data_IF_980018897305
#
_entry.id   IF_980018897305
#
_cell.length_a   1.000
_cell.length_b   1.000
_cell.length_c   1.000
_cell.angle_alpha   90.00
_cell.angle_beta   90.00
_cell.angle_gamma   90.00
#
_symmetry.space_group_name_H-M   'P 1'
#
loop_
_entity.id
_entity.type
_entity.pdbx_description
1 polymer ?
#
# COMPACT_ATOMS: atom_id res chain seq x y z
N UNK A 1 -3.98 29.84 -9.60
CA UNK A 1 -3.35 29.44 -10.35
C UNK A 1 -2.72 28.05 -10.50
N UNK A 2 -3.88 27.00 -11.66
CA UNK A 2 -3.46 25.59 -11.45
C UNK A 2 -1.60 25.28 -11.44
N UNK A 3 -0.93 24.45 -11.05
CA UNK A 3 0.13 24.32 -11.65
C UNK A 3 -0.27 24.05 -13.14
N UNK A 4 1.05 23.77 -13.96
CA UNK A 4 1.40 23.34 -15.20
C UNK A 4 1.50 22.17 -14.79
N UNK A 5 1.30 21.26 -15.89
CA UNK A 5 1.42 19.90 -15.71
C UNK A 5 2.62 19.56 -15.98
N UNK A 6 3.68 20.43 -16.16
CA UNK A 6 5.32 19.94 -16.55
C UNK A 6 6.10 20.07 -14.88
N UNK A 7 5.56 21.27 -13.96
CA UNK A 7 6.31 20.92 -12.55
C UNK A 7 5.43 19.84 -11.47
N UNK A 8 4.13 19.14 -11.66
CA UNK A 8 3.65 17.93 -11.29
C UNK A 8 4.03 16.88 -11.40
N UNK A 9 5.01 16.21 -12.65
CA UNK A 9 5.50 15.74 -12.84
C UNK A 9 6.99 15.67 -13.02
N UNK A 10 7.47 16.92 -12.01
CA UNK A 10 8.69 16.66 -10.91
C UNK A 10 8.40 16.74 -9.96
N UNK A 11 7.49 17.21 -9.53
CA UNK A 11 7.66 16.42 -8.51
C UNK A 11 7.42 14.80 -7.40
N UNK A 12 7.37 14.90 -8.99
CA UNK A 12 6.50 12.92 -8.75
C UNK A 12 8.57 11.56 -8.65
N UNK A 13 9.72 12.70 -8.93
CA UNK A 13 10.86 12.15 -9.27
C UNK A 13 11.77 12.41 -7.66
N UNK A 14 11.33 13.01 -7.01
CA UNK A 14 11.89 12.97 -5.29
C UNK A 14 11.49 12.48 -4.74
N UNK A 15 12.79 11.09 -4.69
CA UNK A 15 12.45 9.58 -3.01
C UNK A 15 11.98 11.26 -1.82
N UNK A 16 10.90 10.61 -0.84
CA UNK A 16 10.58 11.47 -0.03
C UNK A 16 11.55 11.20 1.08
N UNK A 17 11.97 12.70 1.30
CA UNK A 17 12.51 12.98 2.24
C UNK A 17 11.26 12.86 3.55
N UNK A 18 11.10 12.14 3.91
CA UNK A 18 9.80 11.66 5.20
C UNK A 18 10.01 12.63 6.36
N UNK A 19 9.70 13.62 7.19
CA UNK A 19 10.37 13.49 8.47
C UNK A 19 10.55 13.11 8.95
N UNK A 20 11.61 13.02 10.37
CA UNK A 20 12.49 11.85 11.58
C UNK A 20 10.64 11.37 11.86
N UNK A 21 10.91 10.37 12.41
CA UNK A 21 10.11 9.36 12.72
C UNK A 21 8.67 10.22 14.21
N UNK A 22 9.08 11.06 14.86
CA UNK A 22 8.81 11.76 16.05
C UNK A 22 7.88 12.85 15.65
N UNK A 23 7.79 13.17 13.91
CA UNK A 23 6.94 14.34 13.39
C UNK A 23 5.91 14.44 12.79
N UNK A 24 5.34 13.20 12.53
CA UNK A 24 3.68 12.93 11.76
C UNK A 24 3.04 13.64 12.43
N UNK A 25 2.00 14.27 11.59
CA UNK A 25 1.29 15.57 12.59
C UNK A 25 -0.35 14.49 13.16
N UNK A 26 0.02 13.35 12.70
CA UNK A 26 -1.18 12.28 12.81
C UNK A 26 -0.92 11.12 13.66
N UNK A 27 0.60 10.88 14.61
CA UNK A 27 0.88 9.95 15.14
C UNK A 27 0.82 10.09 16.51
N UNK A 28 0.68 10.02 18.02
CA UNK A 28 0.79 10.39 18.96
C UNK A 28 2.57 9.69 19.67
N UNK A 29 3.18 10.35 20.60
CA UNK A 29 4.20 9.94 21.25
C UNK A 29 3.83 8.35 21.58
N UNK A 30 4.69 7.63 22.12
CA UNK A 30 4.37 6.28 22.48
C UNK A 30 3.85 5.94 23.74
N UNK A 31 4.21 7.32 24.50
CA UNK A 31 3.90 6.83 25.95
C UNK A 31 2.27 7.61 25.82
N UNK A 32 1.86 7.81 25.11
CA UNK A 32 0.71 8.62 25.02
C UNK A 32 -0.53 7.86 25.45
N UNK A 33 -1.63 8.31 26.27
CA UNK A 33 -2.65 7.37 26.54
C UNK A 33 -3.50 7.31 25.56
N UNK A 34 -3.93 8.45 24.35
CA UNK A 34 -3.85 7.77 22.90
C UNK A 34 -3.33 6.50 21.98
N UNK A 35 -2.18 5.53 22.75
CA UNK A 35 -2.12 4.88 22.34
C UNK A 35 -3.08 3.45 22.03
N UNK A 36 -4.52 4.20 22.46
CA UNK A 36 -5.56 3.06 23.20
C UNK A 36 -6.16 2.64 21.64
N UNK A 37 -6.00 3.30 20.51
CA UNK A 37 -6.44 3.25 18.74
C UNK A 37 -5.18 2.88 18.33
N UNK A 38 -4.12 2.23 18.54
CA UNK A 38 -2.80 1.64 17.80
C UNK A 38 -2.56 0.62 18.58
N UNK A 39 -2.31 -0.78 18.11
CA UNK A 39 -2.52 -1.73 18.42
C UNK A 39 -1.37 -2.46 17.41
N UNK A 40 -0.25 -3.16 17.87
CA UNK A 40 0.48 -3.91 16.89
C UNK A 40 0.54 -4.98 17.31
N UNK A 41 0.89 -5.79 16.31
CA UNK A 41 0.44 -7.54 16.59
C UNK A 41 1.73 -8.35 15.91
N UNK A 42 2.75 -9.11 17.14
CA UNK A 42 3.50 -9.76 16.81
C UNK A 42 3.42 -11.37 16.83
N UNK A 43 4.06 -11.51 15.98
CA UNK A 43 4.55 -13.04 15.90
C UNK A 43 5.52 -13.44 16.68
N UNK A 44 5.69 -14.66 16.72
CA UNK A 44 6.12 -15.48 18.10
C UNK A 44 7.96 -15.03 18.55
N UNK A 45 8.11 -14.35 17.55
CA UNK A 45 9.75 -13.55 17.80
C UNK A 45 9.43 -12.60 17.55
N UNK A 46 8.51 -11.75 18.43
CA UNK A 46 8.45 -10.70 18.28
C UNK A 46 8.92 -9.23 17.75
N UNK A 47 8.83 -9.22 16.63
CA UNK A 47 8.88 -8.55 15.50
C UNK A 47 7.15 -8.44 14.67
N UNK A 48 6.66 -6.75 14.98
CA UNK A 48 5.75 -6.33 14.60
C UNK A 48 5.38 -6.39 13.33
N UNK A 49 4.39 -7.62 12.72
CA UNK A 49 4.23 -8.14 11.25
C UNK A 49 2.85 -6.82 10.99
N UNK A 50 1.97 -6.46 12.03
CA UNK A 50 0.52 -5.76 11.32
C UNK A 50 0.52 -4.88 12.73
N UNK A 51 -0.40 -3.55 11.95
CA UNK A 51 -0.27 -2.65 13.13
C UNK A 51 -1.45 -1.96 12.46
N UNK A 52 -2.50 -2.29 13.44
CA UNK A 52 -3.87 -1.70 13.71
C UNK A 52 -3.90 -0.14 14.20
N UNK A 53 -4.20 0.86 13.29
CA UNK A 53 -4.37 2.45 13.91
C UNK A 53 -5.82 2.80 13.61
N UNK A 54 -6.72 2.85 14.60
CA UNK A 54 -7.69 3.43 14.24
C UNK A 54 -7.93 4.93 14.14
N UNK A 55 -8.85 5.75 14.41
CA UNK A 55 -9.50 7.59 13.74
C UNK A 55 -8.01 7.83 14.20
N UNK A 56 -7.51 8.99 13.53
CA UNK A 56 -5.98 9.46 13.27
C UNK A 56 -6.62 10.79 14.65
N UNK A 57 -5.66 11.06 15.73
CA UNK A 57 -6.48 11.66 16.57
C UNK A 57 -6.37 13.52 16.37
N UNK A 58 -5.83 13.62 15.07
CA UNK A 58 -6.21 15.18 14.32
C UNK A 58 -7.28 15.76 14.25
N UNK A 59 -7.44 17.34 14.94
CA UNK A 59 -8.92 17.55 15.02
C UNK A 59 -9.45 17.35 13.38
N UNK A 60 -10.82 16.87 13.94
CA UNK A 60 -11.80 16.82 12.35
C UNK A 60 -11.27 15.99 11.49
N UNK A 61 -10.60 15.19 11.70
CA UNK A 61 -10.40 13.96 10.60
C UNK A 61 -11.38 13.30 9.87
N UNK A 62 -12.50 13.02 10.57
CA UNK A 62 -13.36 12.58 9.81
C UNK A 62 -14.57 13.61 8.91
N UNK A 63 -14.39 14.66 9.30
CA UNK A 63 -14.77 16.01 8.26
C UNK A 63 -13.69 16.47 7.06
N UNK A 64 -12.55 16.45 7.68
CA UNK A 64 -11.37 16.59 6.68
C UNK A 64 -10.67 15.92 5.75
N UNK A 65 -10.85 14.65 6.10
CA UNK A 65 -10.16 13.22 5.40
C UNK A 65 -11.49 12.10 5.13
N UNK A 66 -12.21 11.57 6.15
CA UNK A 66 -12.68 10.60 5.89
C UNK A 66 -14.11 10.81 5.14
N UNK A 67 -14.99 11.85 5.29
CA UNK A 67 -16.09 12.18 4.83
C UNK A 67 -15.98 12.40 3.65
N UNK A 68 -14.65 13.02 3.12
CA UNK A 68 -14.39 14.05 1.67
C UNK A 68 -13.51 12.50 0.49
N UNK A 69 -13.29 11.30 1.64
CA UNK A 69 -13.08 10.12 0.87
C UNK A 69 -13.86 9.54 0.59
N UNK A 70 -15.43 9.06 1.77
CA UNK A 70 -16.24 8.38 1.38
C UNK A 70 -16.85 9.16 -0.09
N UNK A 71 -17.03 10.71 -0.49
CA UNK A 71 -17.70 11.29 -0.84
C UNK A 71 -17.43 11.20 -2.68
N UNK A 72 -15.43 11.01 -2.60
CA UNK A 72 -15.03 10.66 -3.73
C UNK A 72 -14.81 9.16 -4.45
N UNK A 73 -15.22 7.84 -3.57
CA UNK A 73 -15.18 7.07 -4.06
C UNK A 73 -16.66 6.97 -4.38
N UNK A 74 -17.71 7.78 -4.05
CA UNK A 74 -19.20 7.58 -4.50
C UNK A 74 -19.20 8.38 -5.73
N UNK A 75 -18.60 9.11 -5.85
CA UNK A 75 -18.70 10.19 -7.52
C UNK A 75 -18.04 9.32 -8.22
N UNK A 76 -16.71 9.00 -8.07
CA UNK A 76 -15.60 8.06 -8.75
C UNK A 76 -16.83 6.36 -9.06
N UNK A 77 -17.16 6.02 -8.03
CA UNK A 77 -18.42 4.56 -8.85
C UNK A 77 -18.86 4.99 -9.55
N UNK A 78 -20.02 6.46 -9.91
CA UNK A 78 -20.74 6.84 -10.20
C UNK A 78 -20.15 7.29 -11.55
N UNK A 79 -19.08 7.63 -11.82
CA UNK A 79 -18.33 8.14 -13.04
C UNK A 79 -17.82 7.18 -13.64
N UNK A 80 -17.55 5.65 -13.31
CA UNK A 80 -16.33 4.81 -13.56
C UNK A 80 -17.04 4.36 -14.88
N UNK A 81 -16.13 4.10 -15.69
CA UNK A 81 -16.77 2.76 -16.44
C UNK A 81 -16.58 1.25 -16.06
N UNK A 82 -17.60 0.57 -15.74
CA UNK A 82 -17.02 -0.65 -15.22
C UNK A 82 -17.63 -1.77 -15.74
N UNK A 83 -16.59 -2.38 -16.20
CA UNK A 83 -16.72 -4.07 -16.81
C UNK A 83 -16.81 -5.01 -15.60
N UNK A 84 -17.45 -6.05 -16.02
CA UNK A 84 -17.70 -7.62 -15.26
C UNK A 84 -16.09 -7.75 -14.48
N UNK A 85 -14.93 -7.75 -15.00
CA UNK A 85 -13.36 -7.49 -14.27
C UNK A 85 -13.56 -7.19 -13.13
N UNK A 86 -13.67 -5.24 -13.67
CA UNK A 86 -13.76 -4.66 -11.57
C UNK A 86 -14.96 -5.11 -11.16
N UNK A 87 -16.49 -5.66 -11.46
CA UNK A 87 -16.97 -5.91 -10.49
C UNK A 87 -16.63 -7.06 -9.76
N UNK A 88 -16.06 -7.99 -10.13
CA UNK A 88 -16.67 -9.73 -10.19
C UNK A 88 -14.99 -9.99 -9.75
N UNK A 89 -14.03 -10.12 -9.03
CA UNK A 89 -12.66 -10.35 -8.79
C UNK A 89 -12.55 -11.40 -7.79
N UNK A 90 -11.48 -12.28 -7.65
CA UNK A 90 -10.71 -13.25 -6.63
C UNK A 90 -11.16 -12.85 -5.50
N UNK A 91 -11.17 -11.68 -4.78
CA UNK A 91 -11.27 -11.03 -4.13
C UNK A 91 -12.59 -11.11 -3.09
N UNK A 92 -13.63 -10.90 -4.03
CA UNK A 92 -14.66 -10.69 -4.00
C UNK A 92 -15.90 -9.82 -5.33
N UNK A 93 -17.05 -9.09 -4.64
CA UNK A 93 -17.99 -8.53 -5.72
C UNK A 93 -18.29 -7.03 -5.13
N UNK A 94 -17.12 -6.39 -6.04
CA UNK A 94 -17.13 -5.31 -5.26
C UNK A 94 -16.85 -4.26 -6.55
N UNK A 95 -16.64 -2.88 -7.13
CA UNK A 95 -16.09 -2.46 -7.61
C UNK A 95 -15.17 -1.54 -7.56
N UNK A 96 -13.96 -1.93 -8.14
CA UNK A 96 -12.51 -1.60 -8.03
C UNK A 96 -11.60 -1.08 -9.16
N UNK A 97 -10.68 -0.11 -9.25
CA UNK A 97 -10.01 0.92 -9.41
C UNK A 97 -8.62 0.70 -9.52
N UNK A 98 -7.83 0.03 -10.58
CA UNK A 98 -6.24 -0.07 -9.68
C UNK A 98 -4.97 1.03 -10.95
N UNK A 99 -4.63 1.70 -9.61
CA UNK A 99 -3.50 2.21 -11.07
C UNK A 99 -2.16 2.29 -10.27
N UNK A 100 -0.99 2.73 -11.13
CA UNK A 100 0.53 2.44 -10.60
C UNK A 100 1.68 1.56 -11.19
N UNK A 101 2.70 1.43 -11.04
CA UNK A 101 3.93 0.75 -11.15
C UNK A 101 3.59 -0.91 -10.80
N UNK A 102 3.59 -2.25 -11.79
CA UNK A 102 3.18 -3.21 -11.62
C UNK A 102 4.23 -4.56 -12.29
N UNK A 103 4.38 -5.50 -11.58
CA UNK A 103 5.40 -6.32 -12.70
C UNK A 103 5.05 -7.67 -12.21
N UNK A 104 5.17 -8.59 -12.79
CA UNK A 104 4.24 -10.32 -13.01
C UNK A 104 3.31 -10.46 -14.04
N UNK A 105 2.85 -11.46 -13.86
CA UNK A 105 1.52 -11.67 -14.96
C UNK A 105 2.17 -12.47 -16.58
N UNK A 106 3.53 -12.88 -16.59
CA UNK A 106 4.39 -13.56 -17.68
C UNK A 106 4.90 -12.29 -18.66
N UNK A 107 4.63 -10.85 -17.79
CA UNK A 107 5.34 -9.74 -18.93
C UNK A 107 7.09 -10.06 -18.82
N UNK A 108 7.28 -9.29 -19.88
CA UNK A 108 8.65 -9.15 -20.04
C UNK A 108 9.79 -8.19 -19.27
N UNK A 109 8.85 -6.83 -19.15
CA UNK A 109 9.12 -5.72 -18.39
C UNK A 109 7.92 -5.33 -17.46
N UNK A 110 8.26 -4.55 -16.52
CA UNK A 110 7.36 -3.81 -15.78
C UNK A 110 6.29 -2.75 -16.59
N UNK A 111 5.25 -2.09 -15.83
CA UNK A 111 4.66 -1.27 -16.77
C UNK A 111 3.81 -0.66 -15.68
N UNK A 112 2.76 0.00 -16.12
CA UNK A 112 1.54 0.73 -15.28
C UNK A 112 0.65 0.06 -15.45
N UNK A 113 -0.60 0.09 -14.83
CA UNK A 113 -1.84 -0.31 -14.92
C UNK A 113 -2.51 0.14 -16.26
N UNK A 114 -2.95 -0.42 -16.91
CA UNK A 114 -3.73 0.44 -18.47
C UNK A 114 -5.40 0.50 -18.56
N UNK A 115 -5.33 1.88 -18.12
CA UNK A 115 -6.36 2.40 -17.64
C UNK A 115 -7.74 2.99 -19.08
N UNK A 116 -8.79 2.34 -19.29
CA UNK A 116 -9.13 3.40 -20.46
C UNK A 116 -9.47 4.73 -20.05
N UNK A 117 -9.85 5.50 -21.28
CA UNK A 117 -9.47 7.44 -20.88
C UNK A 117 -10.69 7.40 -19.83
N UNK A 118 -11.86 7.22 -19.72
CA UNK A 118 -12.91 7.23 -18.53
C UNK A 118 -12.47 7.04 -17.06
N UNK A 119 -12.00 5.63 -17.20
CA UNK A 119 -11.27 5.50 -15.81
C UNK A 119 -10.02 5.65 -15.51
N UNK A 120 -8.59 6.14 -16.34
CA UNK A 120 -7.90 7.49 -16.09
C UNK A 120 -8.50 8.74 -15.70
N UNK A 121 -9.29 9.54 -16.39
CA UNK A 121 -9.83 10.71 -15.46
C UNK A 121 -10.23 10.34 -14.34
N UNK A 122 -10.84 9.17 -14.17
CA UNK A 122 -11.56 8.96 -12.96
C UNK A 122 -10.70 8.71 -11.51
N UNK A 123 -9.74 7.98 -12.16
CA UNK A 123 -8.61 7.58 -11.63
C UNK A 123 -7.49 9.03 -10.99
N UNK A 124 -7.43 10.01 -12.06
CA UNK A 124 -6.49 10.99 -11.80
C UNK A 124 -7.24 12.28 -10.72
N UNK A 125 -8.49 12.13 -10.96
CA UNK A 125 -9.66 12.69 -10.04
C UNK A 125 -9.40 12.29 -8.54
N UNK A 126 -8.92 10.98 -8.13
CA UNK A 126 -8.83 10.47 -7.00
C UNK A 126 -7.68 10.59 -6.75
N UNK A 127 -6.44 10.30 -7.06
CA UNK A 127 -5.22 10.64 -7.07
C UNK A 127 -5.03 12.24 -6.72
N UNK A 128 -5.67 13.17 -7.25
CA UNK A 128 -5.59 14.50 -7.13
C UNK A 128 -6.32 14.93 -5.98
N UNK A 129 -7.22 14.20 -5.30
CA UNK A 129 -8.61 14.40 -4.22
C UNK A 129 -7.09 14.25 -3.03
N UNK A 130 -7.54 15.37 -1.91
CA UNK A 130 -6.94 15.62 -1.05
C UNK A 130 -7.03 14.94 0.20
N UNK A 131 -8.30 14.38 0.25
CA UNK A 131 -7.98 13.27 1.19
C UNK A 131 -7.94 11.59 0.88
N UNK A 132 -7.77 11.72 -0.15
CA UNK A 132 -7.12 10.48 -0.81
C UNK A 132 -5.36 10.39 -0.70
N UNK A 133 -4.64 11.90 -0.91
CA UNK A 133 -3.38 12.11 -0.63
C UNK A 133 -3.19 11.53 0.91
N UNK A 134 -3.63 12.50 1.82
CA UNK A 134 -3.45 12.64 3.35
C UNK A 134 -3.60 10.67 3.53
N UNK A 135 -4.61 10.06 2.96
CA UNK A 135 -4.46 8.53 3.22
C UNK A 135 -3.77 7.71 2.79
N UNK A 136 -2.89 8.30 1.63
CA UNK A 136 -2.17 7.61 1.38
C UNK A 136 -0.64 7.96 1.92
N UNK A 137 -0.41 9.35 2.35
CA UNK A 137 0.78 9.89 2.95
C UNK A 137 0.69 9.13 4.74
N UNK A 138 -0.59 9.12 5.34
CA UNK A 138 -0.70 8.47 6.44
C UNK A 138 -0.24 6.91 6.55
N UNK A 139 -0.67 6.17 5.43
CA UNK A 139 -0.70 4.71 5.20
C UNK A 139 1.05 4.42 5.28
N UNK A 140 2.18 5.64 4.62
CA UNK A 140 3.37 5.99 4.47
C UNK A 140 3.71 5.92 5.48
N UNK A 141 3.86 6.77 6.07
CA UNK A 141 4.08 7.43 7.47
C UNK A 141 4.22 6.46 8.71
N UNK A 142 2.78 5.58 8.79
CA UNK A 142 2.79 4.44 9.62
C UNK A 142 3.93 3.07 9.29
N UNK A 143 3.97 3.35 7.98
CA UNK A 143 5.11 2.22 7.64
C UNK A 143 6.26 2.32 7.90
N UNK A 144 6.77 3.63 7.79
CA UNK A 144 8.14 4.23 8.09
C UNK A 144 8.35 4.04 9.32
N UNK A 145 7.29 4.24 10.80
CA UNK A 145 7.38 4.27 11.89
C UNK A 145 7.55 2.83 12.43
N UNK A 146 6.67 2.16 11.88
CA UNK A 146 6.52 0.97 12.48
C UNK A 146 7.11 -0.80 12.13
N UNK A 147 7.88 0.11 10.29
CA UNK A 147 8.81 -1.19 10.18
C UNK A 147 9.72 -0.06 8.97
N UNK A 148 11.17 0.22 9.95
CA UNK A 148 11.76 1.53 9.34
C UNK A 148 12.43 0.67 8.20
N UNK A 149 13.30 -0.39 9.03
CA UNK A 149 14.17 -1.64 8.05
C UNK A 149 13.43 -2.02 6.63
N UNK A 150 12.31 -2.33 6.69
CA UNK A 150 11.37 -2.66 5.87
C UNK A 150 11.28 -1.49 5.17
N UNK A 151 11.08 -0.27 5.82
CA UNK A 151 10.40 1.10 4.49
C UNK A 151 11.89 1.49 3.91
N UNK A 152 12.93 1.33 4.78
CA UNK A 152 14.14 1.90 3.85
C UNK A 152 14.47 0.47 2.75
N UNK A 153 14.20 -0.61 2.71
CA UNK A 153 14.54 -1.68 1.97
C UNK A 153 13.33 -1.33 0.99
N UNK A 154 12.09 -0.43 1.11
CA UNK A 154 11.34 0.14 -0.10
C UNK A 154 11.96 0.78 -0.95
N UNK A 155 12.80 2.21 0.11
CA UNK A 155 13.19 3.51 -0.46
C UNK A 155 14.31 2.91 -1.31
N UNK A 156 15.32 1.86 -1.22
CA UNK A 156 16.67 1.93 -1.47
C UNK A 156 16.07 0.83 -3.49
N UNK A 157 15.28 0.12 -3.14
CA UNK A 157 14.96 -0.78 -4.42
C UNK A 157 13.71 0.36 -5.01
N UNK A 158 12.69 0.33 -4.81
CA UNK A 158 11.95 1.51 -5.29
C UNK A 158 12.56 2.83 -6.36
N UNK A 159 13.57 3.34 -4.94
CA UNK A 159 13.98 4.45 -5.57
C UNK A 159 15.21 3.89 -6.79
N UNK A 160 15.36 2.99 -6.83
CA UNK A 160 16.57 2.10 -8.34
C UNK A 160 15.28 1.93 -9.61
N UNK A 161 14.52 1.26 -8.85
CA UNK A 161 13.55 1.18 -9.67
C UNK A 161 13.14 2.28 -10.45
N UNK A 162 12.58 3.28 -10.09
CA UNK A 162 12.10 4.58 -10.50
C UNK A 162 13.30 5.36 -11.64
N UNK A 163 14.14 5.53 -10.70
CA UNK A 163 15.45 5.72 -11.61
C UNK A 163 15.71 5.52 -12.78
N UNK A 164 15.72 3.90 -13.04
CA UNK A 164 15.77 3.58 -14.33
C UNK A 164 14.72 3.34 -14.74
N UNK A 165 13.25 3.45 -14.48
CA UNK A 165 12.36 3.53 -15.28
C UNK A 165 11.27 4.75 -15.56
N UNK A 166 11.83 5.74 -16.10
CA UNK A 166 11.21 7.10 -15.65
C UNK A 166 10.08 7.29 -16.04
N UNK A 167 9.80 6.66 -17.58
CA UNK A 167 8.57 6.65 -17.55
C UNK A 167 6.90 6.02 -17.16
N UNK A 168 7.61 5.19 -16.01
CA UNK A 168 6.48 4.47 -15.03
C UNK A 168 6.20 5.46 -13.98
N UNK A 169 5.55 5.70 -13.57
CA UNK A 169 4.46 6.68 -12.53
C UNK A 169 4.27 6.24 -11.40
N UNK A 170 4.15 6.79 -10.21
CA UNK A 170 3.92 6.46 -8.84
C UNK A 170 2.47 7.15 -8.88
N UNK A 171 1.76 6.53 -8.51
CA UNK A 171 0.40 7.32 -8.17
C UNK A 171 0.09 8.50 -7.16
N UNK A 172 1.17 7.98 -5.80
CA UNK A 172 1.09 9.27 -4.69
C UNK A 172 2.91 9.20 -4.65
N UNK A 173 3.34 10.65 -4.50
CA UNK A 173 4.97 10.95 -4.36
C UNK A 173 5.08 10.38 -2.37
N UNK A 174 4.39 10.84 -1.84
CA UNK A 174 3.88 10.66 -0.67
C UNK A 174 3.95 9.25 -0.08
N UNK A 175 3.53 8.64 -1.16
CA UNK A 175 3.31 6.77 -0.75
C UNK A 175 4.57 6.31 -1.04
N UNK A 176 5.04 5.18 -0.26
CA UNK A 176 6.47 4.23 -0.59
C UNK A 176 5.73 3.26 -1.54
N UNK A 177 4.60 2.66 -1.80
CA UNK A 177 4.21 1.96 -2.42
C UNK A 177 4.02 2.24 -4.02
N UNK A 178 4.07 1.50 -4.94
CA UNK A 178 4.64 1.37 -6.28
C UNK A 178 2.39 1.40 -7.12
N UNK A 179 1.53 0.50 -6.28
CA UNK A 179 0.46 0.57 -6.41
C UNK A 179 -0.29 1.10 -5.43
N UNK A 180 -1.70 1.30 -6.18
CA UNK A 180 -2.63 1.35 -4.82
C UNK A 180 -4.32 0.37 -5.64
N UNK A 181 -5.08 0.28 -5.22
CA UNK A 181 -6.40 -0.14 -5.34
C UNK A 181 -7.42 1.37 -4.99
N UNK A 182 -8.43 1.91 -5.42
CA UNK A 182 -9.66 2.09 -5.02
C UNK A 182 -10.65 0.78 -4.96
N UNK A 183 -11.27 0.58 -4.07
CA UNK A 183 -12.43 -0.10 -3.79
C UNK A 183 -13.75 0.74 -3.15
N UNK A 184 -14.08 0.74 -4.50
CA UNK A 184 -15.64 2.00 -4.52
C UNK A 184 -16.68 1.47 -3.95
N UNK A 185 -16.94 0.46 -3.60
CA UNK A 185 -18.16 -0.12 -2.80
C UNK A 185 -19.31 -0.72 -3.19
N UNK A 186 -20.73 0.02 -3.16
CA UNK A 186 -20.91 0.36 -1.54
C UNK A 186 -20.44 -0.47 -0.67
N UNK A 187 -20.13 -1.51 -0.35
CA UNK A 187 -20.17 -2.71 0.30
C UNK A 187 -19.05 -3.50 0.09
N UNK A 188 -17.96 -3.16 0.16
CA UNK A 188 -16.25 -3.90 0.09
C UNK A 188 -16.66 -4.65 0.87
N UNK A 189 -17.05 -6.30 0.44
CA UNK A 189 -16.50 -7.39 1.53
C UNK A 189 -15.77 -8.50 1.04
N UNK A 190 -14.74 -8.31 1.38
CA UNK A 190 -13.37 -9.59 0.77
C UNK A 190 -13.54 -11.13 1.20
N UNK A 191 -13.99 -12.02 0.39
CA UNK A 191 -13.38 -13.10 0.57
C UNK A 191 -12.47 -13.26 1.26
N UNK A 192 -12.09 -14.86 1.59
CA UNK A 192 -11.02 -15.18 2.36
C UNK A 192 -9.72 -15.39 1.25
N UNK A 193 -8.69 -14.82 1.21
CA UNK A 193 -7.75 -14.61 0.20
C UNK A 193 -6.19 -14.20 1.05
N UNK A 194 -5.15 -14.58 0.02
CA UNK A 194 -3.58 -13.70 0.34
C UNK A 194 -3.52 -12.97 -1.34
N UNK A 195 -2.73 -12.15 -1.11
CA UNK A 195 -1.89 -11.43 -2.31
C UNK A 195 -0.88 -12.13 -2.67
N UNK A 196 -0.99 -13.06 -3.23
CA UNK A 196 0.61 -13.67 -3.58
C UNK A 196 1.23 -13.23 -4.81
N UNK A 197 0.79 -12.01 -5.29
CA UNK A 197 2.08 -11.34 -6.12
C UNK A 197 2.28 -10.00 -5.06
N UNK A 198 2.04 -10.02 -4.23
CA UNK A 198 2.82 -8.61 -3.76
C UNK A 198 4.05 -9.12 -2.85
N UNK A 199 4.92 -8.11 -2.45
CA UNK A 199 6.02 -8.21 -1.77
C UNK A 199 5.31 -9.12 -0.60
N UNK A 200 5.62 -9.89 0.08
CA UNK A 200 5.09 -10.82 1.43
C UNK A 200 4.94 -9.95 2.41
N UNK A 201 5.55 -9.09 2.48
CA UNK A 201 5.50 -8.15 4.10
C UNK A 201 4.88 -6.89 3.22
N UNK A 202 4.40 -5.99 3.96
CA UNK A 202 4.35 -4.73 3.74
C UNK A 202 3.10 -4.03 2.52
N UNK A 203 1.65 -4.19 3.04
CA UNK A 203 0.69 -3.42 2.76
C UNK A 203 0.25 -2.52 3.68
N UNK A 204 -0.87 -1.35 3.32
CA UNK A 204 -1.49 -0.61 3.85
C UNK A 204 -3.13 -0.73 3.16
N UNK A 205 -4.19 -0.26 4.21
CA UNK A 205 -5.11 -0.42 3.67
C UNK A 205 -6.27 0.66 5.00
N UNK A 206 -6.62 1.78 4.30
CA UNK A 206 -7.85 2.16 4.93
C UNK A 206 -8.91 2.25 4.67
N UNK A 207 -10.06 2.06 5.76
CA UNK A 207 -11.27 1.87 5.86
C UNK A 207 -11.94 3.18 6.40
N UNK A 208 -13.41 3.44 5.48
CA UNK A 208 -13.90 4.22 5.22
C UNK A 208 -15.47 3.72 5.44
N UNK A 209 -16.75 4.79 5.36
CA UNK A 209 -17.93 4.34 5.30
C UNK A 209 -19.19 4.67 6.49
N UNK A 210 -20.11 4.11 6.38
CA UNK A 210 -20.55 4.27 7.46
C UNK A 210 -21.10 2.47 8.16
N UNK A 211 -20.33 1.83 8.25
CA UNK A 211 -20.05 0.22 8.80
C UNK A 211 -19.98 0.41 10.49
N UNK A 212 -20.60 -0.24 11.26
CA UNK A 212 -20.79 0.00 12.47
C UNK A 212 -19.07 0.13 13.28
N UNK A 213 -18.99 0.99 14.57
CA UNK A 213 -18.06 0.99 14.71
C UNK A 213 -17.44 -0.40 15.98
N UNK A 214 -18.71 -1.54 16.19
CA UNK A 214 -18.34 -2.49 16.83
C UNK A 214 -17.01 -3.90 15.69
N UNK A 215 -17.05 -3.12 14.34
CA UNK A 215 -16.30 -3.87 13.62
C UNK A 215 -14.63 -3.95 14.67
N UNK A 216 -14.05 -4.90 14.27
CA UNK A 216 -12.43 -4.90 14.37
C UNK A 216 -11.63 -3.72 14.00
N UNK A 217 -12.46 -3.26 12.29
CA UNK A 217 -11.66 -2.70 11.52
C UNK A 217 -12.68 -1.75 11.20
N UNK A 218 -13.09 -0.38 11.73
CA UNK A 218 -14.14 0.33 12.04
C UNK A 218 -14.18 1.39 10.66
N UNK A 219 -14.80 2.25 10.21
CA UNK A 219 -13.99 3.71 9.24
C UNK A 219 -13.69 4.31 10.10
N UNK A 220 -12.68 4.63 8.81
CA UNK A 220 -11.32 5.79 9.44
C UNK A 220 -10.42 5.24 10.18
N UNK A 221 -10.40 3.88 9.78
CA UNK A 221 -8.83 3.13 10.37
C UNK A 221 -8.01 2.76 9.24
N UNK A 222 -6.76 2.47 9.46
CA UNK A 222 -5.66 2.30 9.09
C UNK A 222 -5.39 1.05 9.32
N UNK A 223 -4.87 -0.23 8.50
CA UNK A 223 -4.30 -1.61 8.66
C UNK A 223 -2.78 -1.39 8.07
N UNK A 224 -1.71 -2.04 8.87
CA UNK A 224 -0.93 -2.50 7.97
C UNK A 224 -0.56 -3.79 8.32
N UNK A 225 -0.40 -4.73 6.72
CA UNK A 225 -0.64 -6.20 7.02
C UNK A 225 0.27 -6.37 5.70
N UNK A 226 1.18 -7.49 6.02
CA UNK A 226 1.92 -8.56 5.01
C UNK A 226 0.87 -9.15 4.51
N UNK A 227 -0.17 -8.89 3.99
CA UNK A 227 -1.23 -9.55 2.91
C UNK A 227 -0.55 -10.57 2.27
N UNK A 228 0.04 -10.78 1.04
CA UNK A 228 1.02 -11.95 0.95
C UNK A 228 1.08 -13.03 1.65
N UNK A 229 1.34 -12.67 2.61
CA UNK A 229 1.81 -13.93 3.89
C UNK A 229 0.72 -14.50 4.63
N UNK A 230 -0.18 -13.56 4.99
CA UNK A 230 -1.41 -13.93 5.87
C UNK A 230 -2.56 -14.49 4.93
N UNK A 231 -2.90 -14.91 5.27
CA UNK A 231 -4.70 -15.26 4.84
C UNK A 231 -5.76 -14.26 5.36
N UNK A 232 -6.33 -13.44 5.23
CA UNK A 232 -7.22 -12.12 5.23
C UNK A 232 -8.82 -12.17 4.73
N UNK A 233 -9.60 -11.69 5.27
CA UNK A 233 -11.12 -11.37 4.82
C UNK A 233 -11.52 -10.26 5.51
N UNK A 234 -13.08 -9.41 5.17
CA UNK A 234 -13.55 -9.04 5.46
C UNK A 234 -14.98 -9.39 6.10
N UNK A 235 -15.56 -9.29 7.19
CA UNK A 235 -16.55 -9.44 7.51
C UNK A 235 -17.72 -8.86 6.60
N UNK A 236 -18.74 -9.75 6.44
CA UNK A 236 -20.26 -8.85 5.64
C UNK A 236 -20.54 -7.50 6.40
N UNK A 237 -21.39 -6.85 6.14
CA UNK A 237 -22.24 -5.34 7.07
C UNK A 237 -23.42 -5.66 6.47
N UNK A 238 -24.37 -5.04 7.34
CA UNK A 238 -25.38 -4.77 6.82
C UNK A 238 -25.68 -3.67 5.51
N UNK A 239 -27.23 -4.17 5.37
CA UNK A 239 -27.52 -3.59 3.75
C UNK A 239 -27.33 -2.38 3.55
N UNK A 240 -27.90 -1.52 5.36
CA UNK A 240 -27.88 -0.43 5.27
C UNK A 240 -26.65 0.73 5.45
N UNK A 241 -25.42 -0.23 5.64
CA UNK A 241 -24.23 0.32 5.63
C UNK A 241 -23.55 0.49 4.87
N UNK A 242 -22.09 1.42 4.88
CA UNK A 242 -21.31 1.64 3.60
C UNK A 242 -20.21 0.79 3.71
N UNK A 243 -19.01 0.52 3.46
CA UNK A 243 -17.79 0.13 3.67
C UNK A 243 -16.63 0.54 2.17
N UNK A 244 -16.00 1.51 2.08
CA UNK A 244 -14.72 1.67 0.86
C UNK A 244 -13.75 1.23 1.64
N UNK A 245 -12.65 0.61 0.55
CA UNK A 245 -11.49 0.58 1.12
C UNK A 245 -10.44 1.37 0.35
N UNK A 246 -8.97 1.67 0.62
CA UNK A 246 -8.03 2.27 -0.27
C UNK A 246 -6.92 1.39 0.29
N UNK A 247 -6.24 0.98 -0.73
CA UNK A 247 -5.29 -0.17 -0.45
C UNK A 247 -3.96 0.27 -1.26
N UNK A 248 -2.97 -0.07 -0.34
CA UNK A 248 -1.55 0.34 -1.05
C UNK A 248 -0.74 -0.43 -1.18
N UNK A 249 0.20 -0.87 -2.06
CA UNK A 249 1.16 -2.28 -2.12
C UNK A 249 2.29 -2.31 -3.18
N UNK A 250 3.13 -3.05 -3.39
CA UNK A 250 4.14 -2.97 -4.51
C UNK A 250 3.99 -4.52 -4.59
N UNK A 251 3.98 -5.07 -6.08
CA UNK A 251 4.17 -5.96 -6.27
C UNK A 251 5.77 -6.40 -6.26
N UNK A 252 5.99 -7.99 -5.75
CA UNK A 252 7.54 -8.46 -5.08
C UNK A 252 8.27 -8.51 -6.64
N UNK A 253 7.62 -9.19 -8.03
CA UNK A 253 8.54 -8.73 -8.74
C UNK A 253 9.04 -7.74 -9.13
N UNK A 254 8.84 -6.55 -8.86
CA UNK A 254 9.21 -5.16 -8.94
C UNK A 254 10.85 -5.27 -8.25
N UNK A 255 10.85 -6.05 -7.47
CA UNK A 255 12.00 -5.90 -6.37
C UNK A 255 13.01 -6.92 -6.98
N UNK A 256 12.57 -8.24 -7.32
CA UNK A 256 13.15 -8.97 -8.05
C UNK A 256 13.53 -8.27 -9.38
N UNK A 257 12.97 -7.57 -10.00
CA UNK A 257 13.01 -6.90 -11.25
C UNK A 257 14.68 -6.19 -10.84
N UNK A 258 14.55 -5.55 -9.91
CA UNK A 258 16.02 -4.32 -9.48
C UNK A 258 17.22 -5.69 -9.26
N UNK A 259 16.83 -6.92 -8.20
CA UNK A 259 17.63 -7.86 -8.30
C UNK A 259 18.76 -8.64 -9.43
N UNK A 260 17.78 -8.93 -10.17
CA UNK A 260 18.34 -8.86 -11.54
C UNK A 260 18.46 -7.87 -12.56
N UNK A 261 19.33 -6.89 -11.93
CA UNK A 261 19.73 -5.82 -12.35
C UNK A 261 18.65 -4.98 -13.88
N UNK A 262 17.89 -5.63 -13.26
CA UNK A 262 16.32 -4.73 -14.63
C UNK A 262 16.57 -5.61 -15.99
N UNK A 263 16.75 -6.89 -15.62
CA UNK A 263 16.62 -7.68 -17.14
C UNK A 263 15.58 -8.87 -16.13
N UNK A 264 14.96 -9.44 -17.54
CA UNK A 264 14.02 -10.21 -17.27
C UNK A 264 14.53 -11.91 -16.43
N UNK A 265 13.66 -12.90 -16.37
CA UNK A 265 14.39 -13.79 -15.56
C UNK A 265 15.26 -14.34 -15.88
N UNK A 266 14.66 -14.96 -17.38
CA UNK A 266 15.22 -15.60 -18.49
C UNK A 266 17.12 -14.97 -18.72
N UNK A 267 16.87 -13.72 -19.17
CA UNK A 267 18.21 -13.13 -19.64
C UNK A 267 19.13 -13.04 -18.58
N UNK A 268 18.65 -12.75 -17.32
CA UNK A 268 19.52 -12.90 -15.90
C UNK A 268 20.10 -14.41 -15.36
N UNK A 269 19.14 -15.50 -15.89
CA UNK A 269 19.56 -16.62 -15.46
C UNK A 269 20.79 -17.04 -16.68
N UNK A 270 20.53 -16.36 -18.13
CA UNK A 270 21.64 -16.40 -19.10
C UNK A 270 22.93 -16.07 -18.83
N UNK A 271 23.00 -14.91 -17.65
CA UNK A 271 24.86 -14.50 -17.68
C UNK A 271 25.03 -15.02 -16.33
N UNK A 272 24.38 -15.97 -15.61
CA UNK A 272 24.65 -17.06 -14.58
C UNK A 272 25.70 -18.61 -14.99
N UNK A 273 26.46 -18.59 -13.98
CA UNK A 273 27.31 -20.04 -14.17
C UNK A 273 26.14 -20.96 -13.39
N UNK A 274 26.18 -22.19 -13.67
CA UNK A 274 25.47 -23.23 -12.42
C UNK A 274 25.21 -23.24 -11.63
N UNK A 275 26.90 -22.71 -11.16
CA UNK A 275 27.12 -22.84 -9.78
C UNK A 275 26.33 -21.57 -8.80
N UNK A 276 25.97 -20.30 -9.66
CA UNK A 276 25.84 -19.33 -8.98
C UNK A 276 24.02 -19.73 -9.46
N UNK A 277 23.61 -20.16 -9.81
CA UNK A 277 21.77 -20.54 -10.46
C UNK A 277 21.63 -21.06 -8.93
N UNK A 278 22.40 -22.19 -8.76
CA UNK A 278 21.92 -23.07 -7.43
C UNK A 278 22.25 -22.64 -6.40
N UNK A 279 23.11 -21.32 -6.16
CA UNK A 279 23.68 -20.29 -4.40
C UNK A 279 22.27 -19.72 -4.95
N UNK A 280 21.72 -19.19 -5.88
CA UNK A 280 20.19 -18.15 -5.86
C UNK A 280 19.38 -18.91 -5.45
N UNK A 281 19.05 -20.21 -5.97
CA UNK A 281 18.34 -20.84 -5.42
C UNK A 281 17.84 -21.08 -3.95
N UNK A 282 19.35 -21.33 -3.23
CA UNK A 282 19.54 -21.67 -2.03
C UNK A 282 19.06 -20.41 -1.12
N UNK A 283 19.38 -19.32 -1.82
CA UNK A 283 18.91 -17.55 -0.91
C UNK A 283 17.37 -17.54 -1.55
N UNK A 284 16.84 -17.97 -2.02
CA UNK A 284 15.36 -18.27 -2.44
C UNK A 284 14.64 -18.80 -1.88
N UNK A 285 14.97 -19.90 -0.91
CA UNK A 285 14.49 -20.46 0.41
C UNK A 285 14.77 -19.61 1.40
N UNK A 286 15.90 -19.09 1.36
CA UNK A 286 16.08 -18.20 2.93
C UNK A 286 15.25 -16.50 2.68
N UNK A 287 14.79 -16.08 1.24
CA UNK A 287 13.84 -14.91 1.32
C UNK A 287 13.05 -14.70 2.23
N UNK A 288 12.24 -15.76 2.50
CA UNK A 288 11.19 -15.81 3.82
C UNK A 288 11.29 -14.64 5.14
N UNK A 289 12.59 -15.66 5.02
CA UNK A 289 13.19 -15.34 6.47
C UNK A 289 13.99 -14.52 6.21
N UNK A 290 14.45 -13.99 5.19
CA UNK A 290 15.63 -12.19 5.46
C UNK A 290 14.56 -11.42 5.51
N UNK A 291 13.84 -11.56 4.40
CA UNK A 291 12.35 -10.23 4.25
C UNK A 291 11.14 -10.67 6.19
N UNK A 292 11.11 -11.91 6.68
CA UNK A 292 10.53 -11.81 7.86
C UNK A 292 11.55 -10.76 8.84
N UNK A 293 12.58 -10.80 8.95
CA UNK A 293 13.76 -10.19 9.58
C UNK A 293 13.83 -8.51 9.69
N UNK A 294 13.13 -8.19 8.35
CA UNK A 294 12.29 -6.39 7.93
C UNK A 294 11.95 -5.63 8.78
N UNK A 295 10.64 -6.84 9.54
CA UNK A 295 10.02 -6.32 10.24
C UNK A 295 10.67 -5.82 11.94
N UNK A 296 10.66 -5.01 12.47
CA UNK A 296 11.18 -4.42 13.74
C UNK A 296 10.97 -5.21 14.92
N UNK A 297 11.18 -5.40 15.94
CA UNK A 297 10.48 -5.91 17.19
C UNK A 297 10.06 -4.95 17.86
N UNK A 298 9.02 -4.81 19.09
CA UNK A 298 8.85 -3.63 19.56
C UNK A 298 10.04 -3.13 20.50
N UNK A 299 11.36 -3.96 21.13
CA UNK A 299 12.12 -3.60 21.57
C UNK A 299 13.16 -2.59 21.22
N UNK A 300 13.43 -2.84 19.42
CA UNK A 300 13.83 -2.39 18.69
C UNK A 300 13.14 -0.88 18.19
N UNK A 301 12.16 -1.01 18.35
CA UNK A 301 10.85 0.68 18.16
C UNK A 301 10.98 1.81 19.14
N UNK A 302 10.82 0.83 20.41
CA UNK A 302 11.63 1.47 21.70
C UNK A 302 13.05 2.31 22.29
N UNK A 303 13.71 1.88 21.52
CA UNK A 303 15.15 1.68 21.82
C UNK A 303 15.39 3.27 20.36
N UNK A 304 14.68 2.97 19.33
CA UNK A 304 15.54 4.07 18.67
C UNK A 304 14.29 5.34 18.96
N UNK A 305 13.23 5.40 19.74
CA UNK A 305 12.47 6.84 20.31
C UNK A 305 12.78 7.29 21.93
N UNK A 306 13.69 6.50 22.55
CA UNK A 306 14.46 7.17 23.07
C UNK A 306 15.37 8.32 22.78
#
# INVERSE_FOLDING_TARGET
>A
MPPNGSDVLQLHKALPSMPPASRHPWLPPWDSPLFRNLRPIVNSEKRVCTVYRGIPDTPNFMRDVHDPAVEAMEIARAQASLSESHLYHRRGNWASLTTGATHGTGRNEPGDFVNGIINTAVILALVSNAACIDLAEFGSGLFSIWAPHLFQFYIDYMGSFYLKNPKLQRPFVNSIWSVCTFNLGPRTCAFGHRDFANLAYGAGISFFGTASSSLEFPPGCTILIPSAAIFHSNTQIAEHETRYSFTQYTAGALFRWVEREFRSEKDYIATLTAEEIEEKRKLGLERAAAGAALFSTLDELKAGWV
#
